data_IF_876687867986
#
_entry.id   IF_876687867986
#
_cell.length_a   1.000
_cell.length_b   1.000
_cell.length_c   1.000
_cell.angle_alpha   90.00
_cell.angle_beta   90.00
_cell.angle_gamma   90.00
#
_symmetry.space_group_name_H-M   'P 1'
#
loop_
_entity.id
_entity.type
_entity.pdbx_description
1 polymer ?
#
# COMPACT_ATOMS: atom_id res chain seq x y z
N UNK A 1 -12.06 -15.56 -4.93
CA UNK A 1 -10.45 -14.39 -5.69
C UNK A 1 -10.98 -13.89 -6.63
N UNK A 2 -10.89 -12.55 -6.87
CA UNK A 2 -11.39 -12.06 -8.27
C UNK A 2 -10.59 -12.05 -9.50
N UNK A 3 -10.64 -12.98 -10.09
CA UNK A 3 -10.22 -13.05 -10.96
C UNK A 3 -9.33 -12.24 -12.45
N UNK A 4 -8.45 -11.83 -12.55
CA UNK A 4 -7.46 -11.06 -13.34
C UNK A 4 -8.33 -10.63 -14.80
N UNK A 5 -9.17 -10.26 -14.57
CA UNK A 5 -9.86 -9.96 -15.62
C UNK A 5 -9.33 -9.31 -17.03
N UNK A 6 -8.44 -10.22 -17.88
CA UNK A 6 -7.49 -9.25 -18.47
C UNK A 6 -8.21 -8.65 -20.08
N UNK A 7 -8.09 -7.81 -19.81
CA UNK A 7 -8.02 -6.36 -20.59
C UNK A 7 -8.02 -7.29 -22.03
N UNK A 8 -8.67 -7.43 -22.69
CA UNK A 8 -8.02 -7.97 -24.14
C UNK A 8 -7.99 -7.34 -25.63
N UNK A 9 -8.22 -5.81 -24.79
CA UNK A 9 -7.67 -4.82 -25.46
C UNK A 9 -6.68 -3.90 -26.02
N UNK A 10 -6.01 -4.10 -27.07
CA UNK A 10 -4.12 -4.44 -26.95
C UNK A 10 -3.84 -2.69 -26.61
N UNK A 11 -4.90 -1.79 -26.77
CA UNK A 11 -4.47 -0.27 -26.31
C UNK A 11 -3.94 -0.45 -24.49
N UNK A 12 -5.27 -1.15 -23.92
CA UNK A 12 -5.19 -1.21 -22.74
C UNK A 12 -4.42 -2.65 -21.89
N UNK A 13 -3.86 -3.60 -23.05
CA UNK A 13 -3.23 -4.78 -22.48
C UNK A 13 -1.57 -4.23 -21.53
N UNK A 14 -1.33 -2.70 -20.91
CA UNK A 14 -0.28 -2.54 -20.27
C UNK A 14 -0.77 -1.85 -19.34
N UNK A 15 -2.24 -1.55 -19.08
CA UNK A 15 -2.33 -0.76 -17.86
C UNK A 15 -2.16 -0.89 -16.72
N UNK A 16 -2.41 -2.43 -16.51
CA UNK A 16 -2.10 -2.92 -15.21
C UNK A 16 -1.23 -2.89 -14.85
N UNK A 17 0.04 -2.66 -15.50
CA UNK A 17 1.89 -2.97 -15.02
C UNK A 17 2.16 -1.09 -15.25
N UNK A 18 1.34 -0.32 -15.73
CA UNK A 18 1.33 0.76 -15.99
C UNK A 18 0.89 1.94 -14.44
N UNK A 19 -0.04 1.59 -14.11
CA UNK A 19 -0.72 1.76 -12.81
C UNK A 19 0.09 0.98 -11.84
N UNK A 20 0.52 -0.02 -11.24
CA UNK A 20 1.00 -0.69 -10.52
C UNK A 20 2.42 -0.16 -10.34
N UNK A 21 3.66 1.12 -11.36
CA UNK A 21 4.19 2.04 -11.32
C UNK A 21 3.77 2.61 -10.48
N UNK A 22 2.78 3.62 -11.22
CA UNK A 22 2.23 4.25 -10.93
C UNK A 22 1.60 5.01 -9.00
N UNK A 23 1.10 3.31 -9.06
CA UNK A 23 0.67 3.18 -7.67
C UNK A 23 2.17 2.95 -6.57
N UNK A 24 3.22 2.65 -7.00
CA UNK A 24 4.70 2.76 -6.49
C UNK A 24 5.40 3.97 -6.37
N UNK A 25 5.74 4.76 -7.47
CA UNK A 25 6.07 6.25 -7.52
C UNK A 25 5.22 6.84 -6.26
N UNK A 26 3.75 6.71 -6.29
CA UNK A 26 3.17 7.38 -5.82
C UNK A 26 3.24 7.68 -3.85
N UNK A 27 3.08 6.03 -3.51
CA UNK A 27 3.72 6.06 -2.28
C UNK A 27 4.87 6.14 -1.86
N UNK A 28 6.20 5.87 -2.75
CA UNK A 28 7.29 6.28 -2.44
C UNK A 28 7.44 8.49 -2.17
N UNK A 29 6.75 9.09 -2.58
CA UNK A 29 6.57 10.27 -2.62
C UNK A 29 6.20 10.53 -1.54
N UNK A 30 4.78 10.01 -1.29
CA UNK A 30 3.84 10.19 -0.12
C UNK A 30 5.08 10.14 0.98
N UNK A 31 5.85 8.68 1.63
CA UNK A 31 7.11 8.34 2.33
C UNK A 31 7.59 9.55 2.16
N UNK A 32 8.31 10.20 1.46
CA UNK A 32 9.63 11.87 1.36
C UNK A 32 8.82 12.81 1.63
N UNK A 33 7.58 13.00 1.36
CA UNK A 33 6.57 14.10 1.34
C UNK A 33 5.74 14.30 2.83
N UNK A 34 5.81 13.37 3.08
CA UNK A 34 4.81 13.42 4.62
C UNK A 34 3.21 13.29 4.21
N UNK A 35 3.02 12.99 3.10
CA UNK A 35 1.91 13.30 2.60
C UNK A 35 1.09 12.63 2.76
N UNK A 36 -0.32 12.05 3.22
CA UNK A 36 -1.22 11.08 3.65
C UNK A 36 -1.24 10.12 2.28
N UNK A 37 -1.63 9.17 2.11
CA UNK A 37 -1.32 7.83 1.20
C UNK A 37 -3.23 7.43 1.85
N UNK A 38 -4.32 7.28 1.33
CA UNK A 38 -5.09 6.69 1.19
C UNK A 38 -5.54 6.20 0.36
N UNK A 39 -6.02 4.83 0.66
CA UNK A 39 -6.35 3.20 -0.14
C UNK A 39 -8.13 3.20 0.44
N UNK A 40 -8.48 2.65 -0.85
CA UNK A 40 -9.65 1.93 -0.54
C UNK A 40 -9.39 0.32 0.12
N UNK A 41 -9.69 0.40 1.09
CA UNK A 41 -9.49 -1.48 1.89
C UNK A 41 -10.72 -1.92 2.48
N UNK A 42 -11.09 -3.20 2.36
CA UNK A 42 -12.08 -3.18 3.58
C UNK A 42 -13.45 -2.57 3.38
N UNK A 43 -13.81 -1.82 2.33
CA UNK A 43 -15.17 -1.41 2.66
C UNK A 43 -15.14 0.09 3.28
N UNK A 44 -13.67 0.90 3.40
CA UNK A 44 -13.01 1.54 4.19
C UNK A 44 -11.94 2.64 3.38
N UNK A 45 -11.79 3.99 3.54
CA UNK A 45 -11.09 4.78 3.08
C UNK A 45 -9.41 4.37 4.21
N UNK A 46 -8.29 4.18 3.87
CA UNK A 46 -7.79 4.14 4.95
C UNK A 46 -6.15 4.60 4.66
N UNK A 47 -5.64 5.07 5.33
CA UNK A 47 -4.54 5.83 5.36
C UNK A 47 -3.47 4.56 5.64
N UNK A 48 -2.28 4.42 4.97
CA UNK A 48 -1.51 3.04 4.66
C UNK A 48 0.29 3.74 5.58
N UNK A 49 0.04 4.85 5.58
CA UNK A 49 1.64 5.43 5.84
C UNK A 49 1.16 5.97 7.29
N UNK A 50 0.12 6.05 8.00
CA UNK A 50 -0.52 6.66 9.09
C UNK A 50 -0.11 4.65 9.96
N UNK A 51 -0.85 3.69 9.46
CA UNK A 51 -0.98 2.65 9.70
C UNK A 51 0.44 1.88 10.24
N UNK A 52 1.48 2.35 9.48
CA UNK A 52 2.91 2.02 9.16
C UNK A 52 3.43 2.55 10.66
N UNK A 53 3.63 3.25 10.51
CA UNK A 53 3.79 4.28 12.18
C UNK A 53 3.61 3.10 13.56
N UNK A 54 2.35 3.08 13.47
CA UNK A 54 1.91 2.07 14.20
C UNK A 54 2.26 0.63 14.84
N UNK A 55 2.29 0.20 13.40
CA UNK A 55 3.27 -1.66 13.59
C UNK A 55 4.27 -1.43 14.00
N UNK A 56 5.35 -0.22 13.56
CA UNK A 56 6.28 0.00 13.91
C UNK A 56 6.58 0.01 15.75
N UNK A 57 5.68 0.43 15.98
CA UNK A 57 5.81 0.46 17.31
C UNK A 57 5.16 -0.37 18.11
N UNK A 58 4.57 -1.31 17.95
CA UNK A 58 3.69 -2.59 18.01
C UNK A 58 4.86 -3.41 18.36
N UNK A 59 6.03 -3.64 17.07
CA UNK A 59 6.77 -4.64 16.92
C UNK A 59 8.26 -4.30 17.95
N UNK A 60 8.09 -2.70 18.48
CA UNK A 60 9.03 -2.87 19.29
C UNK A 60 8.95 -3.18 20.57
N UNK A 61 7.53 -2.90 21.07
CA UNK A 61 6.83 -3.36 22.01
C UNK A 61 6.86 -5.37 22.64
N UNK A 62 6.76 -6.00 21.25
CA UNK A 62 6.55 -7.32 21.56
C UNK A 62 7.98 -8.00 21.23
N UNK A 63 9.05 -7.24 21.31
CA UNK A 63 10.54 -8.03 21.24
C UNK A 63 11.38 -7.79 22.83
N UNK A 64 10.93 -6.39 23.33
CA UNK A 64 11.54 -6.64 24.78
C UNK A 64 10.64 -7.11 25.64
N UNK A 65 9.52 -8.04 25.66
CA UNK A 65 8.64 -8.79 26.41
C UNK A 65 9.16 -10.92 26.05
N UNK A 66 10.54 -10.35 25.11
CA UNK A 66 10.81 -11.95 24.64
C UNK A 66 12.24 -12.28 25.37
N UNK A 67 12.51 -11.22 25.93
CA UNK A 67 13.66 -11.38 26.64
C UNK A 67 13.89 -11.23 28.12
N UNK A 68 13.24 -11.08 28.29
CA UNK A 68 12.29 -11.10 29.85
C UNK A 68 12.05 -12.53 30.38
#
# INVERSE_FOLDING_TARGET
MKSKEQISDPDLANVGKASARAAKRARQIAMETGTPFYVWKDGRVVDLLAAESTKRSRRATTKQKKHK
#
